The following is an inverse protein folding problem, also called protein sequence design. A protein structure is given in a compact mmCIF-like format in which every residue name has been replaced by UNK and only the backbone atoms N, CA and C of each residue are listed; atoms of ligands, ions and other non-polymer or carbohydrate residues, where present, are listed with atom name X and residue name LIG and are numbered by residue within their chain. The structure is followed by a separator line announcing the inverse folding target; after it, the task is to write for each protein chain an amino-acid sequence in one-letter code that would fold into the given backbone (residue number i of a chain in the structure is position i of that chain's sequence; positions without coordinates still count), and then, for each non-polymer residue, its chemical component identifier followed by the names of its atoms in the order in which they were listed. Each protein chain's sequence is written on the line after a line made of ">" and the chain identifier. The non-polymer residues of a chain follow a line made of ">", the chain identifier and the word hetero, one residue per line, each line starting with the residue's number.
data_IF_837759831703
#
_entry.id   IF_837759831703
#
_cell.length_a   1.000
_cell.length_b   1.000
_cell.length_c   1.000
_cell.angle_alpha   90.00
_cell.angle_beta   90.00
_cell.angle_gamma   90.00
#
_symmetry.space_group_name_H-M   'P 1'
#
loop_
_entity.id
_entity.type
_entity.pdbx_description
1 polymer ?
#
# COMPACT_ATOMS: atom_id res chain seq x y z
N UNK A 1 -34.93 -5.84 -6.69
CA UNK A 1 -34.44 -6.70 -6.33
C UNK A 1 -33.47 -5.86 -5.46
N UNK A 2 -33.54 -7.30 -4.26
CA UNK A 2 -32.26 -6.96 -2.99
C UNK A 2 -31.13 -7.28 -3.85
N UNK A 3 -29.72 -6.96 -3.68
CA UNK A 3 -28.51 -7.08 -3.60
C UNK A 3 -28.10 -7.94 -2.86
N UNK A 4 -27.22 -9.23 -3.74
CA UNK A 4 -27.03 -9.87 -2.76
C UNK A 4 -25.66 -9.10 -1.52
N UNK A 5 -25.69 -9.68 -0.25
CA UNK A 5 -24.81 -9.51 0.18
C UNK A 5 -23.77 -9.93 0.09
N UNK A 6 -22.50 -9.07 -0.16
CA UNK A 6 -21.34 -9.86 -0.33
C UNK A 6 -20.52 -10.03 0.41
N UNK A 7 -20.20 -11.44 0.32
CA UNK A 7 -19.05 -12.05 1.75
C UNK A 7 -18.08 -11.37 1.48
N UNK A 8 -17.56 -11.01 2.75
CA UNK A 8 -15.81 -10.31 3.38
C UNK A 8 -14.74 -11.80 2.82
N UNK A 9 -13.89 -11.80 3.16
CA UNK A 9 -13.10 -12.73 2.78
C UNK A 9 -11.99 -11.67 3.34
N UNK A 10 -10.73 -12.89 4.53
CA UNK A 10 -9.69 -12.10 4.35
C UNK A 10 -8.88 -12.54 3.33
N UNK A 11 -7.51 -11.90 2.85
CA UNK A 11 -6.78 -12.33 1.84
C UNK A 11 -6.23 -13.51 1.76
N UNK A 12 -5.58 -13.03 2.86
CA UNK A 12 -5.16 -14.56 3.68
C UNK A 12 -5.21 -15.89 4.19
N UNK A 13 -6.55 -15.86 4.65
CA UNK A 13 -7.36 -16.92 4.90
C UNK A 13 -8.23 -17.58 4.05
N UNK A 14 -9.18 -16.76 3.59
CA UNK A 14 -10.19 -16.86 2.63
C UNK A 14 -11.45 -17.24 3.40
N UNK A 15 -11.30 -16.70 4.19
CA UNK A 15 -12.23 -16.85 5.36
C UNK A 15 -13.15 -15.46 5.98
N UNK A 16 -14.72 -15.93 5.90
CA UNK A 16 -15.71 -14.84 6.22
C UNK A 16 -15.71 -14.69 7.34
N UNK A 17 -14.66 -14.87 8.44
CA UNK A 17 -14.48 -14.64 10.06
C UNK A 17 -13.65 -13.17 10.04
N UNK A 18 -13.86 -12.42 9.67
CA UNK A 18 -13.29 -11.17 9.66
C UNK A 18 -14.55 -10.12 10.47
N UNK A 19 -13.56 -8.87 10.92
CA UNK A 19 -14.66 -7.86 11.75
C UNK A 19 -14.30 -6.25 11.52
N UNK A 20 -15.40 -5.85 11.03
CA UNK A 20 -15.37 -4.23 10.31
C UNK A 20 -14.21 -3.46 11.46
N UNK A 21 -13.27 -3.01 11.18
CA UNK A 21 -13.14 -2.10 12.70
C UNK A 21 -13.10 -0.62 12.40
N UNK A 22 -12.91 -0.05 10.99
CA UNK A 22 -13.46 1.15 10.88
C UNK A 22 -13.72 1.57 9.35
N UNK A 23 -14.86 2.88 9.42
CA UNK A 23 -14.49 3.21 7.95
C UNK A 23 -14.25 4.97 7.67
N UNK A 24 -13.71 5.25 6.19
CA UNK A 24 -13.17 6.39 5.65
C UNK A 24 -14.23 6.47 4.91
N UNK A 25 -14.33 7.74 5.01
CA UNK A 25 -15.40 8.40 3.37
C UNK A 25 -13.75 8.93 3.02
N UNK A 26 -14.52 8.62 1.66
CA UNK A 26 -13.52 8.58 0.34
C UNK A 26 -13.57 10.07 -0.14
N UNK A 27 -14.46 10.54 0.32
CA UNK A 27 -14.54 12.32 -0.09
C UNK A 27 -13.44 12.78 1.63
N UNK A 28 -13.32 12.18 2.25
CA UNK A 28 -11.88 12.51 3.53
C UNK A 28 -10.58 12.65 2.73
N UNK A 29 -10.86 11.47 2.05
CA UNK A 29 -9.43 10.93 1.40
C UNK A 29 -8.74 11.95 0.05
N UNK A 30 -10.20 12.39 -0.80
CA UNK A 30 -9.94 13.36 -1.90
C UNK A 30 -9.38 14.45 -1.31
N UNK A 31 -10.04 15.07 -0.38
CA UNK A 31 -10.15 16.07 0.61
C UNK A 31 -8.37 16.43 1.09
N UNK A 32 -8.10 15.50 1.69
CA UNK A 32 -6.62 15.20 2.25
C UNK A 32 -5.48 15.40 0.94
N UNK A 33 -5.61 14.54 0.29
CA UNK A 33 -4.74 14.55 -0.57
C UNK A 33 -4.36 16.00 -1.82
N UNK A 34 -5.48 16.58 -2.08
CA UNK A 34 -5.81 17.49 -2.65
C UNK A 34 -5.00 18.98 -1.73
N UNK A 35 -5.39 19.01 -0.32
CA UNK A 35 -5.15 20.09 0.40
C UNK A 35 -3.79 19.71 1.42
N UNK A 36 -3.29 18.86 1.21
CA UNK A 36 -1.76 18.02 1.39
C UNK A 36 -0.73 18.52 0.56
N UNK A 37 -1.10 18.25 -0.54
CA UNK A 37 -0.09 17.23 -1.98
C UNK A 37 -0.39 18.32 -2.88
N UNK A 38 -1.45 18.52 -2.87
CA UNK A 38 -1.68 19.07 -4.59
C UNK A 38 -2.27 18.17 -5.62
N UNK A 39 -2.47 16.85 -5.18
CA UNK A 39 -2.82 15.62 -6.00
C UNK A 39 -4.09 15.38 -6.25
N UNK A 40 -5.09 15.67 -7.06
CA UNK A 40 -6.12 15.03 -7.50
C UNK A 40 -6.09 13.33 -7.71
N UNK A 41 -6.89 12.80 -6.80
CA UNK A 41 -7.38 11.39 -6.69
C UNK A 41 -8.46 10.93 -6.94
N UNK A 42 -9.69 11.70 -7.17
CA UNK A 42 -11.00 11.78 -7.43
C UNK A 42 -11.19 10.08 -8.33
N UNK A 43 -10.54 10.07 -9.58
CA UNK A 43 -10.55 9.04 -10.55
C UNK A 43 -9.97 7.55 -10.15
N UNK A 44 -9.48 7.46 -9.26
CA UNK A 44 -9.17 6.47 -8.41
C UNK A 44 -10.25 5.77 -7.42
N UNK A 45 -11.59 6.48 -7.34
CA UNK A 45 -12.75 5.60 -6.43
C UNK A 45 -14.18 5.93 -7.21
N UNK A 46 -14.07 4.99 -8.32
CA UNK A 46 -15.11 5.20 -9.23
C UNK A 46 -16.25 4.35 -8.54
N UNK A 47 -17.11 5.05 -8.23
CA UNK A 47 -18.45 4.56 -7.27
C UNK A 47 -18.37 4.22 -6.05
N UNK A 48 -17.56 4.22 -5.04
CA UNK A 48 -16.69 4.10 -4.03
C UNK A 48 -17.14 5.13 -3.65
N UNK A 49 -18.44 5.14 -2.00
CA UNK A 49 -18.16 6.61 -1.05
C UNK A 49 -17.44 6.27 -0.21
N UNK A 50 -16.87 5.18 0.38
CA UNK A 50 -16.28 4.52 1.34
C UNK A 50 -15.30 3.34 1.42
N UNK A 51 -14.14 3.25 2.14
CA UNK A 51 -13.15 2.52 2.44
C UNK A 51 -13.20 2.18 3.90
N UNK A 52 -13.38 0.49 4.02
CA UNK A 52 -13.78 -0.06 5.22
C UNK A 52 -12.44 -0.81 5.54
N UNK A 53 -12.11 -0.78 6.67
CA UNK A 53 -10.79 -1.79 7.72
C UNK A 53 -11.53 -2.85 8.26
N UNK A 54 -10.68 -3.73 7.69
CA UNK A 54 -11.55 -5.31 8.26
C UNK A 54 -10.10 -5.73 9.04
N UNK A 55 -10.45 -6.58 10.21
CA UNK A 55 -9.49 -7.80 10.97
C UNK A 55 -9.83 -9.26 10.90
N UNK A 56 -8.82 -10.11 10.03
CA UNK A 56 -9.30 -11.60 10.16
C UNK A 56 -9.12 -11.53 11.75
N UNK A 57 -10.54 -12.56 12.15
CA UNK A 57 -10.15 -12.73 13.56
C UNK A 57 -9.43 -13.97 13.36
N UNK A 58 -8.74 -14.75 12.94
CA UNK A 58 -8.14 -16.14 13.02
C UNK A 58 -6.49 -15.53 12.93
N UNK A 59 -6.23 -14.43 12.91
CA UNK A 59 -5.15 -14.08 12.35
C UNK A 59 -4.38 -12.96 13.01
N UNK A 60 -5.19 -12.06 13.43
CA UNK A 60 -5.40 -10.64 13.60
C UNK A 60 -4.93 -9.83 12.65
N UNK A 61 -5.10 -9.93 11.08
CA UNK A 61 -4.65 -9.70 9.81
C UNK A 61 -5.67 -8.31 9.83
N UNK A 62 -4.73 -7.11 9.39
CA UNK A 62 -6.09 -5.84 8.70
C UNK A 62 -5.73 -5.25 7.96
N UNK A 63 -6.91 -5.39 6.97
CA UNK A 63 -6.88 -4.97 5.46
C UNK A 63 -7.58 -4.05 4.84
N UNK A 64 -8.02 -3.13 3.70
CA UNK A 64 -8.60 -2.78 3.21
C UNK A 64 -9.39 -2.87 2.75
N UNK A 65 -10.86 -2.38 2.64
CA UNK A 65 -11.79 -2.94 1.60
C UNK A 65 -12.51 -1.57 0.76
N UNK A 66 -13.10 -2.06 -0.25
CA UNK A 66 -12.53 -2.69 -1.29
C UNK A 66 -11.61 -3.08 -1.87
N UNK A 67 -11.13 -3.53 -2.34
CA UNK A 67 -9.92 -4.20 -2.69
C UNK A 67 -9.56 -3.97 -4.18
N UNK A 68 -10.14 -3.19 -5.10
CA UNK A 68 -10.21 -2.65 -6.63
C UNK A 68 -9.97 -1.24 -6.56
N UNK A 69 -9.68 -0.86 -5.05
CA UNK A 69 -8.92 0.31 -5.43
C UNK A 69 -7.09 0.15 -5.82
N UNK A 70 -7.27 0.41 -6.82
CA UNK A 70 -5.60 0.41 -7.42
C UNK A 70 -5.52 2.04 -7.54
N UNK A 71 -4.21 2.99 -7.58
CA UNK A 71 -3.45 3.73 -8.01
C UNK A 71 -2.79 3.22 -9.20
N UNK A 72 -2.90 4.16 -10.58
CA UNK A 72 -1.70 4.26 -11.63
C UNK A 72 -0.44 4.17 -10.92
N UNK A 73 0.15 4.50 -12.72
CA UNK A 73 1.45 4.65 -12.85
C UNK A 73 1.72 6.35 -12.70
N UNK A 74 0.83 6.94 -13.07
CA UNK A 74 0.41 8.90 -12.80
C UNK A 74 0.54 8.99 -11.42
N UNK A 75 -0.62 8.36 -10.61
CA UNK A 75 -0.32 8.54 -9.46
C UNK A 75 0.79 8.87 -8.83
N UNK A 76 1.68 7.56 -8.53
CA UNK A 76 3.09 7.39 -8.25
C UNK A 76 3.85 8.39 -8.66
N UNK A 77 3.88 8.85 -9.97
CA UNK A 77 4.86 9.91 -10.70
C UNK A 77 5.04 11.14 -9.81
N UNK A 78 3.40 11.33 -9.66
CA UNK A 78 3.02 12.80 -8.46
C UNK A 78 3.55 12.82 -7.54
N UNK A 79 3.39 11.88 -6.51
CA UNK A 79 3.69 11.41 -5.40
C UNK A 79 5.15 11.51 -5.08
N UNK A 80 5.62 10.73 -6.15
CA UNK A 80 7.14 10.83 -5.87
C UNK A 80 7.73 12.22 -5.85
N UNK A 81 7.26 13.17 -6.22
CA UNK A 81 7.71 14.64 -6.34
C UNK A 81 7.70 15.29 -4.89
N UNK A 82 7.23 14.51 -3.81
CA UNK A 82 7.01 15.08 -2.38
C UNK A 82 8.62 14.99 -1.70
N UNK A 83 9.04 15.07 -1.45
CA UNK A 83 10.77 15.45 -0.88
C UNK A 83 10.92 13.87 0.29
N UNK A 84 9.84 13.44 1.13
CA UNK A 84 10.01 12.73 1.92
C UNK A 84 9.78 11.16 1.30
N UNK A 85 9.11 11.14 -0.02
CA UNK A 85 8.50 9.94 -0.38
C UNK A 85 9.20 8.82 -0.46
N UNK A 86 10.66 9.13 -0.83
CA UNK A 86 11.54 8.14 -1.37
C UNK A 86 12.90 8.97 0.23
N UNK A 87 12.89 8.66 0.55
CA UNK A 87 14.20 8.69 2.23
C UNK A 87 15.18 7.78 1.61
N UNK A 88 16.47 8.85 1.44
CA UNK A 88 17.55 8.21 1.07
C UNK A 88 18.14 7.67 2.64
N UNK A 89 18.77 6.90 2.43
CA UNK A 89 19.85 5.99 3.42
C UNK A 89 18.83 5.69 4.49
N UNK A 90 17.77 4.33 4.40
CA UNK A 90 17.42 3.75 5.48
C UNK A 90 18.43 2.72 6.06
N UNK A 91 18.90 3.03 7.29
CA UNK A 91 19.52 2.17 8.34
C UNK A 91 19.63 0.86 7.76
N UNK A 92 18.08 -0.02 8.26
CA UNK A 92 17.85 -1.11 7.45
C UNK A 92 18.47 -1.48 6.32
N UNK A 93 18.58 -1.00 5.15
CA UNK A 93 19.40 -1.61 4.10
C UNK A 93 20.94 -1.91 4.51
N UNK A 94 21.56 -1.34 5.18
CA UNK A 94 23.30 -1.20 5.33
C UNK A 94 23.08 -2.16 6.84
N UNK A 95 22.02 -2.96 7.48
CA UNK A 95 22.06 -4.13 8.29
C UNK A 95 21.46 -5.28 7.70
N UNK A 96 20.76 -5.18 6.51
CA UNK A 96 20.56 -6.32 5.77
C UNK A 96 21.69 -6.85 4.89
N UNK A 97 22.22 -5.81 4.26
CA UNK A 97 23.92 -5.84 3.58
C UNK A 97 25.01 -6.75 4.16
N UNK A 98 24.93 -5.59 5.46
CA UNK A 98 25.98 -6.52 6.27
C UNK A 98 25.75 -8.45 6.55
N UNK A 99 24.52 -8.20 6.72
CA UNK A 99 24.24 -9.63 7.59
C UNK A 99 23.58 -10.39 6.62
N UNK A 100 23.27 -10.27 5.37
CA UNK A 100 22.35 -11.02 4.68
C UNK A 100 22.97 -11.70 3.11
N UNK A 101 23.62 -10.20 2.75
CA UNK A 101 24.47 -10.28 1.29
C UNK A 101 25.95 -10.65 0.88
N UNK A 102 26.08 -11.41 0.68
CA UNK A 102 27.59 -12.17 -0.04
C UNK A 102 27.99 -11.72 -1.17
N UNK A 103 29.00 -12.22 -1.46
CA UNK A 103 29.85 -11.80 -2.61
C UNK A 103 29.26 -12.62 -4.22
N UNK A 104 28.13 -13.69 -3.91
CA UNK A 104 27.88 -14.93 -4.94
C UNK A 104 26.33 -14.72 -4.58
N UNK A 105 25.94 -13.61 -4.03
CA UNK A 105 23.78 -13.34 -3.78
C UNK A 105 23.35 -13.01 -5.38
N UNK A 106 22.44 -13.55 -5.50
CA UNK A 106 21.56 -12.84 -6.36
C UNK A 106 20.49 -12.26 -6.40
N UNK A 107 20.23 -11.02 -6.11
CA UNK A 107 19.47 -10.48 -5.31
C UNK A 107 18.20 -9.54 -6.23
N UNK A 108 17.20 -9.84 -6.15
CA UNK A 108 15.73 -9.92 -6.24
C UNK A 108 15.28 -8.62 -5.48
N UNK A 109 15.19 -7.22 -6.32
CA UNK A 109 14.38 -6.19 -5.27
C UNK A 109 12.70 -5.94 -5.64
N UNK A 110 11.79 -6.18 -5.49
CA UNK A 110 10.35 -6.06 -5.59
C UNK A 110 10.16 -4.80 -5.18
N UNK A 111 9.69 -3.95 -6.04
CA UNK A 111 9.19 -2.67 -5.53
C UNK A 111 10.17 -1.65 -4.64
N UNK A 112 11.64 -1.71 -5.92
CA UNK A 112 13.31 -1.12 -5.75
C UNK A 112 12.80 0.68 -5.52
N UNK A 113 11.92 1.10 -5.98
CA UNK A 113 12.29 2.44 -6.60
C UNK A 113 13.32 2.88 -7.65
N UNK A 114 14.49 4.08 -6.86
CA UNK A 114 15.67 4.06 -7.68
C UNK A 114 16.80 3.08 -7.53
N UNK A 115 16.12 2.28 -7.29
CA UNK A 115 17.08 1.32 -6.94
C UNK A 115 18.14 1.14 -6.06
N UNK A 116 18.43 2.10 -4.86
CA UNK A 116 19.09 2.29 -4.42
C UNK A 116 19.97 1.16 -3.04
N UNK A 117 19.01 0.56 -2.76
CA UNK A 117 19.65 -0.78 -2.31
C UNK A 117 20.45 -2.12 -3.07
N UNK A 118 19.44 -1.76 -4.31
CA UNK A 118 20.73 -2.92 -5.24
C UNK A 118 21.85 -2.12 -5.41
N UNK A 119 21.91 -0.60 -5.15
CA UNK A 119 23.45 -0.20 -5.77
C UNK A 119 24.14 -0.19 -5.04
N UNK A 120 23.74 -0.10 -3.43
CA UNK A 120 24.65 -0.57 -2.33
C UNK A 120 24.96 -1.84 -2.50
N UNK A 121 24.28 -2.53 -2.87
CA UNK A 121 24.57 -4.26 -2.73
C UNK A 121 25.61 -4.61 -3.77
N UNK A 122 25.97 -3.85 -5.05
CA UNK A 122 26.97 -3.79 -5.67
C UNK A 122 28.37 -2.95 -4.94
N UNK A 123 28.62 -2.47 -4.16
CA UNK A 123 29.41 -1.59 -3.37
C UNK A 123 30.26 -2.67 -2.99
#
# INVERSE_FOLDING_TARGET
>A
MQKAKSVILSPITQKDNVKKINSIKVSSIIDKYKKRLDIDVVSYFPHIEEISLYECCDTGYCFYYPFEIMADGDFYEQLQKQEWYYGFNKWEHDNVLKKYIFEDSQVLEVGCADGYFLKKAKE
#
